data_IF_856628085910
#
_entry.id   IF_856628085910
#
_cell.length_a   1.000
_cell.length_b   1.000
_cell.length_c   1.000
_cell.angle_alpha   90.00
_cell.angle_beta   90.00
_cell.angle_gamma   90.00
#
_symmetry.space_group_name_H-M   'P 1'
#
loop_
_entity.id
_entity.type
_entity.pdbx_description
1 polymer ?
#
# COMPACT_ATOMS: atom_id res chain seq x y z
N UNK A 1 -9.35 -13.08 -37.16
CA UNK A 1 -8.28 -12.54 -36.28
C UNK A 1 -9.72 -12.28 -34.79
N UNK A 2 -9.15 -12.40 -34.03
CA UNK A 2 -10.33 -12.82 -32.67
C UNK A 2 -10.73 -11.41 -32.52
N UNK A 3 -11.89 -11.15 -31.83
CA UNK A 3 -12.08 -9.65 -31.59
C UNK A 3 -11.42 -9.07 -30.62
N UNK A 4 -11.03 -9.88 -29.82
CA UNK A 4 -9.54 -9.10 -29.05
C UNK A 4 -8.38 -8.53 -29.12
N UNK A 5 -8.34 -9.08 -30.71
CA UNK A 5 -7.11 -8.66 -31.54
C UNK A 5 -7.52 -7.19 -32.10
N UNK A 6 -9.09 -7.32 -32.10
CA UNK A 6 -9.29 -5.79 -32.80
C UNK A 6 -9.21 -4.74 -31.99
N UNK A 7 -10.11 -5.01 -30.80
CA UNK A 7 -10.25 -4.23 -30.20
C UNK A 7 -9.04 -3.56 -29.29
N UNK A 8 -8.07 -4.68 -29.04
CA UNK A 8 -6.41 -3.90 -28.88
C UNK A 8 -5.84 -2.82 -29.66
N UNK A 9 -6.10 -3.32 -31.26
CA UNK A 9 -5.40 -2.55 -31.86
C UNK A 9 -6.41 -1.10 -31.85
N UNK A 10 -7.40 -1.25 -32.24
CA UNK A 10 -8.57 0.23 -31.55
C UNK A 10 -7.73 0.82 -30.59
N UNK A 11 -7.62 0.67 -29.20
CA UNK A 11 -6.99 0.79 -28.12
C UNK A 11 -6.00 1.77 -28.74
N UNK A 12 -4.47 1.03 -29.06
CA UNK A 12 -4.06 1.22 -29.38
C UNK A 12 -3.60 2.74 -30.74
N UNK A 13 -4.37 2.81 -31.36
CA UNK A 13 -4.74 3.64 -32.90
C UNK A 13 -5.25 4.42 -32.16
N UNK A 14 -5.80 4.64 -31.14
CA UNK A 14 -6.67 6.06 -29.80
C UNK A 14 -6.02 6.41 -29.40
N UNK A 15 -4.12 6.07 -29.38
CA UNK A 15 -3.54 6.69 -28.66
C UNK A 15 -3.53 8.60 -28.56
N UNK A 16 -4.36 8.89 -27.30
CA UNK A 16 -5.02 10.05 -27.52
C UNK A 16 -3.24 10.96 -27.65
N UNK A 17 -3.28 11.89 -28.72
CA UNK A 17 -2.12 13.12 -28.88
C UNK A 17 -2.68 13.87 -27.23
N UNK A 18 -1.25 13.13 -26.29
CA UNK A 18 -1.08 13.89 -25.37
C UNK A 18 -1.11 15.43 -25.62
N UNK A 19 -1.57 16.20 -25.42
CA UNK A 19 -1.90 17.66 -25.74
C UNK A 19 -0.08 17.91 -25.31
N UNK A 20 0.27 18.82 -25.61
CA UNK A 20 1.68 19.72 -25.74
C UNK A 20 2.04 19.39 -24.13
N UNK A 21 3.20 18.75 -24.09
CA UNK A 21 4.12 17.86 -22.66
C UNK A 21 4.14 19.33 -22.13
N UNK A 22 3.08 19.25 -21.07
CA UNK A 22 3.61 20.08 -19.69
C UNK A 22 4.76 19.78 -19.35
N UNK A 23 5.45 20.87 -19.45
CA UNK A 23 7.13 21.18 -19.13
C UNK A 23 6.52 21.07 -17.62
N UNK A 24 7.09 20.10 -16.78
CA UNK A 24 7.04 20.18 -15.26
C UNK A 24 8.45 20.38 -14.89
N UNK A 25 9.10 21.13 -14.41
CA UNK A 25 10.21 21.25 -13.90
C UNK A 25 9.78 19.90 -12.76
N UNK A 26 11.43 19.52 -13.20
CA UNK A 26 12.09 18.02 -12.61
C UNK A 26 12.35 18.67 -11.23
N UNK A 27 12.04 18.02 -10.39
CA UNK A 27 12.82 18.41 -9.40
C UNK A 27 14.15 18.09 -9.40
N UNK A 28 15.11 18.94 -8.59
CA UNK A 28 16.52 18.83 -8.26
C UNK A 28 16.80 17.02 -8.37
N UNK A 29 16.55 16.40 -8.16
CA UNK A 29 16.79 14.71 -7.31
C UNK A 29 16.15 14.58 -8.92
N UNK A 30 15.67 14.37 -9.74
CA UNK A 30 14.94 14.40 -11.62
C UNK A 30 16.27 14.60 -12.12
N UNK A 31 16.74 15.40 -12.05
CA UNK A 31 17.89 16.46 -12.72
C UNK A 31 19.14 15.72 -12.61
N UNK A 32 19.48 15.10 -11.33
CA UNK A 32 20.80 14.54 -10.80
C UNK A 32 20.67 12.88 -11.72
N UNK A 33 19.23 12.53 -11.73
CA UNK A 33 19.26 11.34 -12.16
C UNK A 33 19.48 11.08 -13.60
N UNK A 34 18.60 12.21 -14.45
CA UNK A 34 19.00 12.30 -16.18
C UNK A 34 20.71 12.97 -16.23
N UNK A 35 21.28 13.45 -15.19
CA UNK A 35 22.70 13.42 -15.49
C UNK A 35 23.94 12.37 -15.11
N UNK A 36 23.13 11.05 -14.90
CA UNK A 36 24.30 9.45 -14.42
C UNK A 36 24.12 9.96 -13.09
N UNK A 37 24.64 11.43 -12.22
CA UNK A 37 25.28 11.07 -11.20
C UNK A 37 23.81 10.56 -10.22
N UNK A 38 24.48 9.67 -9.30
CA UNK A 38 23.84 8.66 -8.52
C UNK A 38 23.52 10.08 -7.21
N UNK A 39 22.41 10.85 -7.12
CA UNK A 39 22.31 11.10 -5.38
C UNK A 39 22.90 10.40 -4.68
N UNK A 40 23.50 10.93 -3.20
CA UNK A 40 23.77 10.49 -2.24
C UNK A 40 22.58 9.57 -1.73
N UNK A 41 22.83 8.43 -1.74
CA UNK A 41 22.24 6.90 -0.99
C UNK A 41 21.43 8.05 0.15
N UNK A 42 20.28 8.13 0.55
CA UNK A 42 19.77 8.74 1.71
C UNK A 42 19.77 7.18 2.64
N UNK A 43 20.10 7.09 3.94
CA UNK A 43 19.24 6.03 4.81
C UNK A 43 18.20 5.60 4.36
N UNK A 44 18.29 4.44 4.36
CA UNK A 44 16.79 4.04 4.28
C UNK A 44 16.20 3.84 5.72
N UNK A 45 14.98 4.53 6.39
CA UNK A 45 14.79 4.44 7.04
C UNK A 45 13.98 3.14 8.03
N UNK A 46 14.31 2.35 7.10
CA UNK A 46 13.53 1.02 7.47
C UNK A 46 12.12 0.73 7.59
N UNK A 47 11.99 1.66 8.85
CA UNK A 47 10.43 1.51 9.16
C UNK A 47 9.68 2.92 9.25
N UNK A 48 8.65 3.61 9.51
CA UNK A 48 8.11 4.59 9.31
C UNK A 48 6.77 4.84 9.92
N UNK A 49 6.22 6.02 10.89
CA UNK A 49 4.68 5.75 11.13
C UNK A 49 4.21 6.71 9.76
N UNK A 50 2.93 6.12 9.31
CA UNK A 50 1.83 6.52 8.54
C UNK A 50 0.53 6.82 9.14
N UNK A 51 0.23 7.85 9.24
CA UNK A 51 -1.22 7.96 9.61
C UNK A 51 -2.64 7.69 8.33
N UNK A 52 -3.44 6.56 8.92
CA UNK A 52 -4.50 6.21 8.39
C UNK A 52 -5.61 6.31 8.70
N UNK A 53 -6.80 6.38 8.21
CA UNK A 53 -8.08 5.63 8.70
C UNK A 53 -8.61 4.23 8.38
N UNK A 54 -9.29 3.90 9.03
CA UNK A 54 -10.00 2.55 8.66
C UNK A 54 -11.43 3.13 8.80
N UNK A 55 -12.56 2.94 8.33
CA UNK A 55 -13.77 3.60 8.36
C UNK A 55 -13.83 5.29 8.84
N UNK A 56 -14.93 5.44 8.95
CA UNK A 56 -15.34 7.02 9.74
C UNK A 56 -16.21 6.99 10.88
N UNK A 57 -15.60 7.53 12.07
CA UNK A 57 -14.19 8.44 12.38
C UNK A 57 -13.23 7.92 13.00
N UNK A 58 -12.52 6.76 12.18
CA UNK A 58 -11.82 5.80 13.28
C UNK A 58 -10.18 6.71 12.33
N UNK A 59 -9.43 7.37 13.48
CA UNK A 59 -7.88 7.94 12.97
C UNK A 59 -6.82 6.43 13.45
N UNK A 60 -5.96 6.18 12.86
CA UNK A 60 -4.83 5.34 13.22
C UNK A 60 -3.43 5.93 12.90
N UNK A 61 -2.39 5.55 13.44
CA UNK A 61 -0.97 5.13 12.94
C UNK A 61 -0.78 3.79 12.78
N UNK A 62 -0.21 3.57 11.74
CA UNK A 62 0.44 2.11 11.47
C UNK A 62 1.87 2.91 11.28
N UNK A 63 2.23 1.55 11.66
CA UNK A 63 3.90 1.06 11.49
C UNK A 63 4.31 0.48 10.13
N UNK A 64 4.91 1.01 9.31
CA UNK A 64 5.36 0.79 7.91
C UNK A 64 6.56 0.17 8.07
N UNK A 65 6.99 -0.70 7.75
CA UNK A 65 7.90 -1.57 7.97
C UNK A 65 8.41 -2.05 6.59
N UNK A 66 9.14 -1.64 5.79
CA UNK A 66 9.63 -2.20 4.30
C UNK A 66 10.42 -3.86 4.26
N UNK A 67 10.48 -4.30 5.35
CA UNK A 67 10.78 -5.46 5.34
C UNK A 67 9.57 -6.33 5.87
N UNK A 68 8.51 -5.98 6.36
CA UNK A 68 7.11 -6.43 6.63
C UNK A 68 6.16 -6.92 5.14
N UNK A 69 6.04 -7.60 5.03
CA UNK A 69 4.63 -7.63 3.91
C UNK A 69 3.24 -8.31 4.18
N UNK A 70 3.28 -8.55 5.92
CA UNK A 70 2.01 -8.85 6.24
C UNK A 70 1.37 -7.28 7.13
N UNK A 71 0.18 -6.99 6.99
CA UNK A 71 -0.96 -5.73 7.95
C UNK A 71 -0.90 -6.71 8.81
N UNK A 72 -0.77 -6.10 10.06
CA UNK A 72 -1.34 -6.31 11.19
C UNK A 72 -1.76 -5.41 11.82
N UNK A 73 -3.11 -5.93 12.87
CA UNK A 73 -3.78 -5.02 13.51
C UNK A 73 -3.90 -5.44 15.18
N UNK A 74 -3.71 -5.09 16.39
CA UNK A 74 -3.94 -5.05 17.49
C UNK A 74 -5.60 -5.45 17.90
N UNK A 75 -5.88 -6.24 18.74
CA UNK A 75 -6.93 -7.20 18.96
C UNK A 75 -7.85 -6.01 19.35
N UNK A 76 -7.22 -5.04 20.46
CA UNK A 76 -7.56 -4.15 21.21
C UNK A 76 -8.23 -2.80 20.27
N UNK A 77 -7.49 -2.21 18.72
CA UNK A 77 -7.86 -1.75 17.84
C UNK A 77 -9.51 -2.50 16.61
N UNK A 78 -9.04 -3.99 16.66
CA UNK A 78 -9.85 -4.24 16.13
C UNK A 78 -11.63 -4.40 16.69
N UNK A 79 -11.20 -4.16 18.12
CA UNK A 79 -12.31 -4.04 18.77
C UNK A 79 -13.01 -2.52 19.17
N UNK A 80 -12.49 -1.99 18.96
CA UNK A 80 -13.02 -0.29 18.99
C UNK A 80 -13.13 -0.09 17.47
N UNK A 81 -12.71 -0.80 16.20
CA UNK A 81 -13.33 -0.65 14.80
C UNK A 81 -15.03 -1.10 14.90
N UNK A 82 -15.18 -2.07 15.85
CA UNK A 82 -16.25 -2.89 15.56
C UNK A 82 -16.95 -3.73 14.28
N UNK A 83 -15.66 -4.16 13.60
CA UNK A 83 -15.72 -4.67 12.63
C UNK A 83 -16.48 -6.09 12.43
N UNK A 84 -16.89 -6.66 13.96
CA UNK A 84 -17.96 -7.80 13.97
C UNK A 84 -17.03 -9.13 14.38
N UNK A 85 -16.81 -10.20 13.49
CA UNK A 85 -16.11 -11.01 13.98
C UNK A 85 -15.08 -11.50 12.89
N UNK A 86 -13.40 -11.47 12.87
CA UNK A 86 -13.04 -11.65 12.16
C UNK A 86 -12.89 -13.24 11.75
N UNK A 87 -12.62 -13.60 10.48
CA UNK A 87 -12.50 -15.17 9.92
C UNK A 87 -11.54 -15.56 10.66
N UNK A 88 -11.60 -17.08 10.88
CA UNK A 88 -10.98 -17.59 11.84
C UNK A 88 -10.15 -18.11 10.33
N UNK A 89 -8.34 -18.20 11.52
CA UNK A 89 -7.33 -18.64 10.29
C UNK A 89 -6.42 -19.23 11.11
N UNK A 90 -5.52 -20.15 10.38
CA UNK A 90 -4.72 -21.43 11.05
C UNK A 90 -3.14 -20.73 10.75
N UNK A 91 -2.68 -19.26 10.35
CA UNK A 91 -1.73 -18.61 10.29
C UNK A 91 -1.21 -18.26 11.64
N UNK A 92 0.52 -19.06 11.75
CA UNK A 92 1.50 -18.72 13.19
C UNK A 92 2.16 -17.58 12.26
N UNK A 93 2.29 -16.20 13.06
CA UNK A 93 3.48 -15.62 12.73
C UNK A 93 4.75 -15.99 13.12
N UNK A 94 5.91 -15.66 12.63
CA UNK A 94 7.24 -15.81 13.04
C UNK A 94 8.13 -14.29 13.41
N UNK A 95 7.75 -14.00 14.02
CA UNK A 95 8.94 -12.33 14.87
C UNK A 95 10.65 -13.15 14.59
N UNK A 96 11.33 -11.88 14.57
CA UNK A 96 12.41 -11.55 13.98
C UNK A 96 13.37 -12.31 15.37
N UNK A 97 12.69 -11.91 16.71
CA UNK A 97 13.30 -12.44 17.64
C UNK A 97 12.88 -13.68 18.39
N UNK A 98 12.20 -14.58 17.55
CA UNK A 98 11.61 -16.18 17.54
C UNK A 98 10.64 -16.24 18.40
N UNK A 99 9.69 -15.36 18.64
CA UNK A 99 8.44 -15.13 19.21
C UNK A 99 7.58 -15.61 18.14
N UNK A 100 6.64 -16.28 18.27
CA UNK A 100 5.49 -16.62 17.59
C UNK A 100 4.20 -15.93 18.17
N UNK A 101 3.94 -15.31 17.55
CA UNK A 101 2.09 -14.91 17.25
C UNK A 101 0.82 -15.44 16.30
N UNK A 102 0.19 -15.42 17.38
CA UNK A 102 -1.25 -15.84 17.33
C UNK A 102 -2.12 -15.13 16.67
N UNK A 103 -3.03 -14.93 15.55
CA UNK A 103 -3.77 -14.11 14.98
C UNK A 103 -5.04 -14.72 15.61
N UNK A 104 -6.38 -14.14 15.87
CA UNK A 104 -7.43 -14.41 16.14
C UNK A 104 -8.03 -14.69 15.27
N UNK A 105 -7.85 -13.60 14.02
CA UNK A 105 -7.86 -13.94 12.71
C UNK A 105 -7.55 -13.28 11.48
N UNK A 106 -8.50 -13.59 10.65
CA UNK A 106 -7.71 -12.44 9.07
C UNK A 106 -9.47 -11.73 8.96
N UNK A 107 -9.08 -10.92 8.84
CA UNK A 107 -10.01 -9.16 8.22
C UNK A 107 -9.74 -8.93 6.89
N UNK A 108 -10.81 -9.54 5.97
CA UNK A 108 -10.65 -9.47 4.48
C UNK A 108 -11.39 -8.07 4.05
N UNK A 109 -10.25 -7.78 2.83
CA UNK A 109 -10.96 -6.70 2.30
C UNK A 109 -10.79 -5.60 3.05
N UNK A 110 -10.26 -4.65 3.81
CA UNK A 110 -10.28 -3.25 5.23
C UNK A 110 -10.10 -2.45 3.50
N UNK A 111 -11.13 -1.42 3.64
CA UNK A 111 -10.28 -0.17 3.18
C UNK A 111 -9.81 0.53 4.36
N UNK A 112 -8.64 1.35 3.81
CA UNK A 112 -7.54 1.88 4.78
C UNK A 112 -7.61 2.93 3.75
N UNK A 113 -7.57 4.67 4.13
CA UNK A 113 -7.03 5.59 3.87
C UNK A 113 -6.29 6.08 4.06
N UNK A 114 -5.51 6.58 3.52
CA UNK A 114 -3.93 7.35 3.76
C UNK A 114 -3.87 8.47 2.78
N UNK A 115 -4.34 9.54 3.37
CA UNK A 115 -4.15 10.81 2.72
C UNK A 115 -5.37 10.86 2.09
N UNK A 116 -5.55 11.09 0.80
CA UNK A 116 -6.79 11.23 -0.01
C UNK A 116 -7.00 9.87 -0.69
N UNK A 117 -6.07 8.32 -0.54
CA UNK A 117 -6.00 7.29 -1.23
C UNK A 117 -6.85 6.62 -0.36
N UNK A 118 -7.42 5.17 -1.28
CA UNK A 118 -8.19 4.50 -0.31
C UNK A 118 -7.54 2.98 -0.71
N UNK A 119 -6.91 2.14 0.16
CA UNK A 119 -6.48 1.02 -0.23
C UNK A 119 -7.17 -0.28 -0.21
N UNK A 120 -8.01 -1.29 -0.35
CA UNK A 120 -8.22 -2.58 0.52
C UNK A 120 -6.95 -3.26 0.69
N UNK A 121 -7.17 -3.69 1.65
CA UNK A 121 -5.86 -5.03 2.49
C UNK A 121 -6.81 -5.53 3.49
N UNK A 122 -5.95 -6.82 3.37
CA UNK A 122 -5.85 -8.09 4.32
C UNK A 122 -5.46 -7.66 5.46
N UNK A 123 -5.99 -8.04 6.66
CA UNK A 123 -5.30 -7.48 8.06
C UNK A 123 -5.66 -8.97 8.88
N UNK A 124 -4.73 -9.40 9.61
CA UNK A 124 -4.45 -10.21 10.76
C UNK A 124 -4.56 -9.65 11.98
N UNK A 125 -5.53 -9.93 12.34
CA UNK A 125 -6.17 -9.70 14.04
C UNK A 125 -5.39 -10.53 15.20
#
# INVERSE_FOLDING_TARGET
MSNYAKAMKEFLSKKRRFGEFETAALSTECSLFSQNKLPPKLKDPKSFIIPYNIGEPYYGKALYDLGLSINIMPTSVFRQLGIGKARQTTITLQCVDRYLAYPEGKIDDVLVRVDKFIFPTDILD
#
